data_IF_660840844447
#
_entry.id   IF_660840844447
#
_cell.length_a   1.000
_cell.length_b   1.000
_cell.length_c   1.000
_cell.angle_alpha   90.00
_cell.angle_beta   90.00
_cell.angle_gamma   90.00
#
_symmetry.space_group_name_H-M   'P 1'
#
loop_
_entity.id
_entity.type
_entity.pdbx_description
1 polymer ?
#
# COMPACT_ATOMS: atom_id res chain seq x y z
N UNK A 1 13.66 4.54 15.03
CA UNK A 1 12.66 5.22 15.46
C UNK A 1 13.04 7.03 15.09
N UNK A 2 12.58 6.96 14.25
CA UNK A 2 13.16 8.89 14.24
C UNK A 2 13.20 9.55 15.47
N UNK A 3 13.90 10.64 16.08
CA UNK A 3 13.53 10.90 17.36
C UNK A 3 12.53 11.53 17.85
N UNK A 4 12.24 12.52 16.64
CA UNK A 4 10.70 13.49 16.64
C UNK A 4 9.43 12.65 16.91
N UNK A 5 9.50 11.58 16.09
CA UNK A 5 8.41 10.95 15.73
C UNK A 5 8.42 10.25 17.26
N UNK A 6 9.33 9.70 17.72
CA UNK A 6 9.06 8.89 19.23
C UNK A 6 8.75 9.70 20.54
N UNK A 7 9.33 11.31 20.42
CA UNK A 7 8.62 12.34 21.31
C UNK A 7 7.21 12.42 20.68
N UNK A 8 6.63 12.69 19.81
CA UNK A 8 5.32 13.42 19.58
C UNK A 8 4.58 11.94 19.37
N UNK A 9 4.86 10.66 19.70
CA UNK A 9 3.85 9.49 19.99
C UNK A 9 3.60 9.30 21.66
N UNK A 10 4.37 9.47 22.27
CA UNK A 10 4.77 9.27 23.34
C UNK A 10 3.49 10.44 24.60
N UNK A 11 3.84 11.65 23.63
CA UNK A 11 2.39 12.61 24.27
C UNK A 11 1.09 11.86 23.88
N UNK A 12 0.40 11.93 24.93
CA UNK A 12 -1.36 11.30 24.92
C UNK A 12 -1.94 11.96 23.54
N UNK A 13 -1.86 13.19 23.57
CA UNK A 13 -2.56 14.17 22.35
C UNK A 13 -2.30 13.82 21.11
N UNK A 14 -0.69 13.94 20.81
CA UNK A 14 -0.03 13.46 19.55
C UNK A 14 -0.17 12.13 19.28
N UNK A 15 0.10 11.00 19.99
CA UNK A 15 -0.41 9.60 19.88
C UNK A 15 -1.55 9.36 19.82
N UNK A 16 -2.05 9.82 20.20
CA UNK A 16 -3.77 9.29 19.69
C UNK A 16 -4.25 9.76 17.97
N UNK A 17 -4.33 11.19 17.89
CA UNK A 17 -3.94 11.89 16.86
C UNK A 17 -3.04 10.77 15.75
N UNK A 18 -1.81 10.49 15.94
CA UNK A 18 -1.53 9.63 15.24
C UNK A 18 -1.78 8.76 15.01
N UNK A 19 -2.85 7.84 15.68
CA UNK A 19 -3.12 6.76 15.98
C UNK A 19 -4.78 6.37 15.04
N UNK A 20 -5.58 7.57 15.12
CA UNK A 20 -6.46 8.23 14.52
C UNK A 20 -6.17 7.93 12.27
N UNK A 21 -5.12 8.52 12.58
CA UNK A 21 -4.62 9.18 11.74
C UNK A 21 -4.38 8.06 10.23
N UNK A 22 -3.63 7.47 11.39
CA UNK A 22 -3.48 5.62 10.66
C UNK A 22 -4.20 4.85 10.57
N UNK A 23 -5.37 4.76 11.31
CA UNK A 23 -6.50 4.11 11.23
C UNK A 23 -7.42 4.99 9.52
N UNK A 24 -7.54 6.34 9.68
CA UNK A 24 -8.11 6.79 8.64
C UNK A 24 -7.43 6.33 7.11
N UNK A 25 -6.20 6.26 7.35
CA UNK A 25 -5.29 5.95 5.86
C UNK A 25 -5.39 4.97 5.10
N UNK A 26 -5.10 3.90 6.25
CA UNK A 26 -5.63 2.67 5.94
C UNK A 26 -6.99 2.07 5.78
N UNK A 27 -8.14 2.66 6.10
CA UNK A 27 -8.95 2.12 5.74
C UNK A 27 -9.88 2.44 4.80
N UNK A 28 -9.18 3.84 4.40
CA UNK A 28 -9.39 5.06 3.30
C UNK A 28 -8.17 4.62 2.13
N UNK A 29 -7.62 5.21 2.48
CA UNK A 29 -6.45 5.31 1.01
C UNK A 29 -5.82 4.36 0.57
N UNK A 30 -5.28 3.42 1.81
CA UNK A 30 -4.78 2.54 1.61
C UNK A 30 -5.49 1.12 1.80
N UNK A 31 -6.13 0.92 1.38
CA UNK A 31 -7.16 -0.32 1.49
C UNK A 31 -7.24 -0.91 0.22
N UNK A 32 -7.28 -2.10 0.55
CA UNK A 32 -6.99 -3.11 -0.60
C UNK A 32 -8.32 -2.93 -1.62
N UNK A 33 -9.17 -2.89 -1.29
CA UNK A 33 -10.75 -1.80 -2.12
C UNK A 33 -10.26 -0.96 -3.20
N UNK A 34 -9.21 -0.15 -2.90
CA UNK A 34 -8.76 1.40 -3.14
C UNK A 34 -7.63 0.87 -4.43
N UNK A 35 -6.76 -0.09 -3.76
CA UNK A 35 -5.64 0.37 -4.21
C UNK A 35 -5.11 -0.62 -5.16
N UNK A 36 -5.81 -2.35 -4.69
CA UNK A 36 -6.14 -3.36 -5.66
C UNK A 36 -6.29 -3.12 -6.96
N UNK A 37 -7.76 -2.27 -7.98
CA UNK A 37 -8.14 -1.91 -9.02
C UNK A 37 -7.41 -0.87 -9.44
N UNK A 38 -6.26 -0.44 -8.71
CA UNK A 38 -5.59 0.76 -9.40
C UNK A 38 -4.05 0.03 -9.68
N UNK A 39 -3.52 -0.86 -8.86
CA UNK A 39 -2.94 -1.50 -9.23
C UNK A 39 -2.69 -2.72 -10.43
N UNK A 40 -3.85 -3.47 -10.51
CA UNK A 40 -4.32 -3.86 -11.72
C UNK A 40 -4.74 -3.38 -12.98
N UNK A 41 -5.20 -2.04 -13.10
CA UNK A 41 -5.38 -0.73 -14.47
C UNK A 41 -3.84 -0.92 -14.37
N UNK A 42 -2.90 -0.30 -13.69
CA UNK A 42 -1.72 -0.25 -14.43
C UNK A 42 -0.81 -0.97 -14.73
N UNK A 43 -0.99 -2.17 -14.29
CA UNK A 43 -0.57 -3.45 -14.79
C UNK A 43 -1.11 -3.57 -16.18
N UNK A 44 -2.29 -3.52 -16.75
CA UNK A 44 -2.91 -3.78 -17.88
C UNK A 44 -2.82 -2.85 -18.47
N UNK A 45 -2.22 -1.29 -18.26
CA UNK A 45 -1.67 -0.61 -19.69
C UNK A 45 -0.64 -0.44 -19.87
N UNK A 46 0.52 -0.93 -18.94
CA UNK A 46 2.00 -1.14 -19.04
C UNK A 46 2.15 -2.38 -19.78
N UNK A 47 1.27 -3.17 -19.71
CA UNK A 47 1.25 -4.59 -19.97
C UNK A 47 1.54 -4.73 -21.24
N UNK A 48 0.24 -4.08 -21.84
CA UNK A 48 -0.36 -3.63 -23.40
C UNK A 48 0.42 -2.97 -23.69
N UNK A 49 1.52 -1.85 -23.28
CA UNK A 49 2.42 -1.02 -24.14
C UNK A 49 3.73 -2.48 -24.37
N UNK A 50 3.63 -2.82 -23.62
CA UNK A 50 5.46 -3.68 -23.32
C UNK A 50 4.65 -4.74 -24.80
N UNK A 51 3.43 -5.68 -24.60
CA UNK A 51 3.33 -5.95 -25.74
C UNK A 51 3.21 -5.84 -27.27
N UNK A 52 2.96 -4.76 -27.10
CA UNK A 52 3.04 -3.51 -28.43
C UNK A 52 4.85 -3.74 -28.74
N UNK A 53 5.43 -3.63 -28.02
CA UNK A 53 7.52 -3.55 -28.38
C UNK A 53 7.56 -5.31 -28.22
N UNK A 54 6.80 -6.14 -27.92
CA UNK A 54 7.61 -7.83 -27.92
C UNK A 54 8.48 -7.73 -26.92
N UNK A 55 8.15 -7.18 -25.84
CA UNK A 55 8.98 -7.51 -24.47
C UNK A 55 8.23 -8.16 -23.26
N UNK A 56 8.11 -9.48 -23.98
CA UNK A 56 7.56 -10.49 -23.17
C UNK A 56 8.25 -11.31 -21.52
N UNK A 57 9.70 -10.83 -21.28
CA UNK A 57 10.56 -11.02 -20.25
C UNK A 57 10.10 -9.56 -19.21
N UNK A 58 9.75 -8.62 -19.81
CA UNK A 58 9.46 -7.04 -18.65
C UNK A 58 7.93 -7.30 -18.75
N UNK A 59 7.45 -8.02 -19.37
CA UNK A 59 5.70 -7.98 -18.89
C UNK A 59 5.79 -9.09 -17.73
N UNK A 60 6.30 -10.39 -17.55
CA UNK A 60 7.15 -11.42 -16.36
C UNK A 60 7.37 -10.64 -15.50
N UNK A 61 8.27 -9.95 -15.77
CA UNK A 61 8.84 -8.65 -14.36
C UNK A 61 7.53 -8.09 -13.66
N UNK A 62 6.95 -7.38 -14.80
CA UNK A 62 5.82 -6.57 -14.79
C UNK A 62 4.98 -7.43 -13.81
N UNK A 63 4.20 -8.08 -13.51
CA UNK A 63 3.19 -9.26 -13.27
C UNK A 63 3.78 -9.19 -11.66
N UNK A 64 4.88 -10.22 -11.69
CA UNK A 64 5.63 -10.06 -10.54
C UNK A 64 5.77 -9.09 -9.54
N UNK A 65 6.40 -7.72 -10.07
CA UNK A 65 6.55 -6.52 -9.28
C UNK A 65 5.03 -5.68 -8.49
N UNK A 66 3.77 -6.07 -9.81
CA UNK A 66 2.14 -5.73 -9.09
C UNK A 66 1.75 -6.82 -8.43
N UNK A 67 2.14 -8.26 -8.16
CA UNK A 67 1.57 -9.20 -7.33
C UNK A 67 2.18 -8.61 -5.53
N UNK A 68 3.86 -8.24 -5.77
CA UNK A 68 4.58 -7.96 -4.39
C UNK A 68 3.72 -6.65 -3.94
N UNK A 69 3.04 -5.64 -5.12
CA UNK A 69 1.94 -4.75 -4.31
C UNK A 69 1.42 -5.15 -3.60
N UNK A 70 0.38 -5.84 -4.55
CA UNK A 70 -0.83 -6.66 -4.00
C UNK A 70 -0.50 -7.27 -2.49
N UNK A 71 0.15 -7.92 -2.32
CA UNK A 71 0.90 -8.92 -1.25
C UNK A 71 0.93 -7.65 -0.08
N UNK A 72 1.46 -6.42 -0.33
CA UNK A 72 2.28 -5.42 0.31
C UNK A 72 0.96 -4.77 1.02
N UNK A 73 0.19 -4.75 0.08
CA UNK A 73 -1.68 -3.96 0.69
C UNK A 73 -2.29 -4.72 1.40
N UNK A 74 -2.75 -6.20 1.17
CA UNK A 74 -3.08 -6.83 2.32
C UNK A 74 -2.69 -7.41 3.72
N UNK A 75 -1.30 -7.14 3.23
CA UNK A 75 -0.18 -7.45 4.88
C UNK A 75 -0.80 -5.95 5.83
N UNK A 76 -0.57 -5.12 4.91
CA UNK A 76 -0.67 -3.41 6.02
C UNK A 76 -1.76 -3.58 6.27
N UNK A 77 -3.09 -3.84 5.23
CA UNK A 77 -4.39 -3.81 6.14
C UNK A 77 -4.76 -4.53 7.16
N UNK A 78 -4.00 -6.10 7.26
CA UNK A 78 -3.99 -6.70 8.05
C UNK A 78 -3.03 -6.25 9.60
N UNK A 79 -2.13 -5.36 9.49
CA UNK A 79 -1.31 -5.36 10.53
C UNK A 79 -2.58 -3.71 11.10
N UNK A 80 -3.16 -3.06 10.01
CA UNK A 80 -4.05 -1.67 10.89
C UNK A 80 -5.23 -2.25 11.66
N UNK A 81 -5.62 -3.47 10.88
CA UNK A 81 -6.76 -3.93 11.96
C UNK A 81 -6.45 -4.42 13.02
N UNK A 82 -4.89 -5.12 13.14
CA UNK A 82 -4.17 -5.65 14.43
C UNK A 82 -4.02 -4.32 15.33
N UNK A 83 -4.02 -3.62 15.40
CA UNK A 83 -3.48 -2.43 15.97
C UNK A 83 -4.78 -1.25 16.26
N UNK A 84 -6.08 -1.58 16.03
CA UNK A 84 -7.36 -1.11 16.25
C UNK A 84 -8.26 -1.76 17.85
N UNK A 85 -7.75 -2.92 17.75
CA UNK A 85 -7.67 -3.75 19.02
C UNK A 85 -6.81 -3.44 20.50
#
# INVERSE_FOLDING_TARGET
MWPLIGFLVEDEVYGARYVELIQLVSSETFSPETMIPIYEANYQMLAAYLEERDNADAIGALRLATDDLLAHVHERAAAAEQSAD
#
